data_IF_966960311751
#
_entry.id   IF_966960311751
#
_cell.length_a   1.000
_cell.length_b   1.000
_cell.length_c   1.000
_cell.angle_alpha   90.00
_cell.angle_beta   90.00
_cell.angle_gamma   90.00
#
_symmetry.space_group_name_H-M   'P 1'
#
loop_
_entity.id
_entity.type
_entity.pdbx_description
1 polymer ?
#
# COMPACT_ATOMS: atom_id res chain seq x y z
N UNK A 1 -7.56 10.24 -23.56
CA UNK A 1 -8.67 9.98 -22.37
C UNK A 1 -7.85 8.53 -21.51
N UNK A 2 -7.16 7.58 -22.03
CA UNK A 2 -6.83 6.48 -21.69
C UNK A 2 -5.93 6.70 -20.59
N UNK A 3 -5.30 7.51 -20.81
CA UNK A 3 -4.01 7.78 -19.81
C UNK A 3 -4.90 8.38 -17.98
N UNK A 4 -5.84 9.89 -18.69
CA UNK A 4 -6.34 10.33 -17.70
C UNK A 4 -7.25 9.17 -16.76
N UNK A 5 -8.22 8.47 -17.66
CA UNK A 5 -8.66 7.18 -16.84
C UNK A 5 -7.63 6.20 -15.67
N UNK A 6 -6.37 6.28 -16.18
CA UNK A 6 -5.54 4.72 -15.77
C UNK A 6 -5.03 5.86 -14.51
N UNK A 7 -4.53 7.21 -14.64
CA UNK A 7 -4.41 8.03 -13.33
C UNK A 7 -5.52 8.34 -12.38
N UNK A 8 -6.99 8.66 -12.99
CA UNK A 8 -8.14 8.51 -11.88
C UNK A 8 -7.82 7.49 -11.15
N UNK A 9 -7.86 5.79 -12.08
CA UNK A 9 -7.87 4.76 -11.16
C UNK A 9 -6.86 4.56 -10.31
N UNK A 10 -5.69 5.07 -10.62
CA UNK A 10 -4.29 5.07 -9.47
C UNK A 10 -4.84 5.83 -8.28
N UNK A 11 -5.43 7.31 -8.61
CA UNK A 11 -5.91 8.17 -7.58
C UNK A 11 -6.85 7.33 -6.34
N UNK A 12 -8.11 6.79 -6.85
CA UNK A 12 -8.58 6.27 -6.02
C UNK A 12 -8.37 4.90 -5.48
N UNK A 13 -7.16 4.20 -6.03
CA UNK A 13 -7.25 2.71 -5.45
C UNK A 13 -5.83 2.57 -4.76
N UNK A 14 -4.99 2.69 -6.20
CA UNK A 14 -3.42 2.86 -5.74
C UNK A 14 -3.09 3.33 -4.54
N UNK A 15 -2.65 4.99 -4.61
CA UNK A 15 -2.16 5.62 -3.50
C UNK A 15 -2.82 5.50 -2.04
N UNK A 16 -3.97 5.80 -1.90
CA UNK A 16 -4.72 5.35 -0.80
C UNK A 16 -4.16 4.12 -0.10
N UNK A 17 -4.37 2.83 -0.82
CA UNK A 17 -3.85 1.57 -0.37
C UNK A 17 -2.15 1.55 0.12
N UNK A 18 -1.81 2.08 -0.64
CA UNK A 18 0.20 2.46 -0.77
C UNK A 18 0.20 3.07 0.31
N UNK A 19 -0.01 4.29 0.58
CA UNK A 19 -0.06 5.44 1.73
C UNK A 19 -0.59 4.66 2.73
N UNK A 20 -1.66 3.86 2.83
CA UNK A 20 -2.04 3.18 4.26
C UNK A 20 -0.73 2.36 4.60
N UNK A 21 -0.35 1.18 3.57
CA UNK A 21 0.58 0.32 4.29
C UNK A 21 1.70 0.22 4.55
N UNK A 22 2.22 1.69 3.55
CA UNK A 22 3.22 2.21 4.33
C UNK A 22 3.71 2.94 5.33
N UNK A 23 1.99 3.22 6.16
CA UNK A 23 2.05 3.92 7.41
C UNK A 23 1.69 2.98 8.36
N UNK A 24 0.97 1.74 8.29
CA UNK A 24 1.12 0.64 8.97
C UNK A 24 2.36 0.16 9.16
N UNK A 25 2.96 0.39 8.18
CA UNK A 25 5.07 -0.27 8.10
C UNK A 25 5.56 0.51 9.27
N UNK A 26 5.62 1.74 8.74
CA UNK A 26 6.02 2.99 9.50
C UNK A 26 5.59 2.99 11.19
N UNK A 27 4.37 2.49 11.54
CA UNK A 27 3.93 2.83 13.17
C UNK A 27 4.51 0.93 13.61
N UNK A 28 4.67 0.05 12.23
CA UNK A 28 5.33 -1.13 13.03
C UNK A 28 6.50 -0.79 13.61
N UNK A 29 7.36 -0.68 13.00
CA UNK A 29 9.01 -0.54 12.79
C UNK A 29 8.93 0.55 14.10
N UNK A 30 8.34 1.67 14.16
CA UNK A 30 8.48 2.61 15.19
C UNK A 30 8.17 1.67 16.64
N UNK A 31 7.30 0.72 16.86
CA UNK A 31 6.62 0.27 17.96
C UNK A 31 7.85 -1.01 18.24
N UNK A 32 8.49 -1.17 16.99
CA UNK A 32 9.60 -2.87 17.13
C UNK A 32 10.85 -1.80 17.49
N UNK A 33 11.44 -0.24 16.95
CA UNK A 33 12.21 0.13 17.36
C UNK A 33 12.45 0.85 18.72
N UNK A 34 11.02 0.86 20.26
CA UNK A 34 11.07 1.32 20.75
C UNK A 34 11.16 0.09 22.07
N UNK A 35 10.81 -1.23 21.13
CA UNK A 35 11.40 -2.36 22.03
C UNK A 35 12.80 -2.75 21.77
N UNK A 36 13.57 -2.33 20.76
CA UNK A 36 14.70 -2.65 20.78
C UNK A 36 15.61 -1.70 21.33
N UNK A 37 14.83 -0.11 21.52
CA UNK A 37 15.91 0.50 22.38
C UNK A 37 15.78 -0.07 24.07
N UNK A 38 14.53 -0.05 24.17
CA UNK A 38 14.05 -0.52 25.84
C UNK A 38 15.77 -1.45 26.05
N UNK A 39 15.44 -2.39 24.95
CA UNK A 39 16.95 -3.73 25.12
C UNK A 39 17.69 -3.63 24.54
N UNK A 40 18.70 -2.37 24.85
CA UNK A 40 20.37 -1.94 24.32
C UNK A 40 20.53 -2.91 23.87
N UNK A 41 21.41 -3.17 22.63
CA UNK A 41 22.78 -4.19 22.58
C UNK A 41 23.64 -4.43 23.72
N UNK A 42 23.85 -5.76 24.06
CA UNK A 42 24.94 -5.73 25.35
C UNK A 42 26.16 -5.87 23.99
N UNK A 43 27.05 -5.25 25.15
CA UNK A 43 28.10 -5.12 24.38
C UNK A 43 29.20 -6.27 24.74
N UNK A 44 30.59 -6.65 24.02
CA UNK A 44 31.04 -7.96 24.06
C UNK A 44 30.99 -8.90 25.39
N UNK A 45 31.02 -7.70 26.22
CA UNK A 45 30.96 -8.85 28.03
C UNK A 45 29.72 -9.41 28.13
N UNK A 46 28.50 -8.12 27.71
CA UNK A 46 27.16 -8.46 28.39
C UNK A 46 26.13 -9.05 27.41
N UNK A 47 27.12 -9.38 26.36
CA UNK A 47 26.00 -10.57 25.13
C UNK A 47 24.78 -11.72 26.37
N UNK A 48 23.64 -11.55 26.18
CA UNK A 48 22.62 -12.44 26.73
C UNK A 48 22.03 -12.56 25.28
N UNK A 49 20.95 -14.16 25.69
CA UNK A 49 20.08 -13.92 24.63
C UNK A 49 19.47 -16.00 25.13
N UNK A 50 17.93 -16.19 24.97
CA UNK A 50 17.06 -16.78 25.26
C UNK A 50 17.22 -18.00 24.61
N UNK A 51 17.36 -19.46 24.35
CA UNK A 51 17.13 -20.47 23.15
C UNK A 51 16.95 -21.64 23.94
N UNK A 52 15.44 -22.26 23.35
CA UNK A 52 14.87 -23.25 23.86
C UNK A 52 14.98 -23.49 26.07
N UNK A 53 14.47 -22.42 26.11
CA UNK A 53 14.35 -22.06 27.48
C UNK A 53 15.82 -21.49 28.65
N UNK A 54 17.25 -21.96 27.96
CA UNK A 54 18.28 -21.47 28.48
C UNK A 54 19.15 -20.15 28.20
N UNK A 55 19.34 -19.51 29.12
CA UNK A 55 19.74 -18.60 28.67
C UNK A 55 21.36 -18.53 28.13
N UNK A 56 22.17 -17.52 27.32
CA UNK A 56 23.51 -18.28 26.79
C UNK A 56 23.73 -16.54 26.61
N UNK A 57 25.19 -16.69 27.31
CA UNK A 57 25.97 -15.52 27.66
C UNK A 57 27.04 -15.20 26.54
N UNK A 58 27.52 -16.43 25.86
CA UNK A 58 28.33 -16.82 24.84
C UNK A 58 27.21 -16.67 23.43
N UNK A 59 28.14 -16.49 22.49
CA UNK A 59 27.67 -16.02 20.88
C UNK A 59 27.86 -17.45 20.64
N UNK A 60 28.89 -18.08 20.60
CA UNK A 60 29.06 -19.45 19.90
C UNK A 60 28.34 -20.41 20.45
N UNK A 61 28.01 -20.54 21.90
CA UNK A 61 27.16 -21.26 22.38
C UNK A 61 25.87 -21.36 21.84
N UNK A 62 25.69 -19.70 22.22
CA UNK A 62 24.24 -19.28 21.69
C UNK A 62 23.50 -19.89 20.53
N UNK A 63 24.52 -19.36 19.14
CA UNK A 63 24.56 -20.45 17.89
C UNK A 63 24.20 -21.41 17.59
N UNK A 64 25.14 -22.76 18.57
CA UNK A 64 25.28 -24.01 18.70
C UNK A 64 23.69 -24.37 18.71
N UNK A 65 23.08 -23.89 20.08
CA UNK A 65 21.96 -24.45 20.62
C UNK A 65 20.91 -23.63 19.37
N UNK A 66 20.88 -23.15 18.88
CA UNK A 66 19.86 -22.79 17.39
C UNK A 66 19.88 -23.95 16.54
N UNK A 67 21.37 -23.90 16.30
CA UNK A 67 21.47 -25.32 15.39
C UNK A 67 21.23 -26.95 15.91
N UNK A 68 21.63 -26.94 17.31
CA UNK A 68 21.03 -28.05 17.47
C UNK A 68 19.57 -28.37 17.60
N UNK A 69 18.74 -26.65 17.78
CA UNK A 69 16.73 -26.70 18.03
C UNK A 69 16.53 -27.29 16.67
N UNK A 70 17.38 -26.65 15.47
CA UNK A 70 16.98 -27.34 14.00
C UNK A 70 16.92 -28.90 13.95
N UNK A 71 18.03 -29.42 14.27
CA UNK A 71 18.82 -30.53 14.42
C UNK A 71 17.53 -31.59 15.52
N UNK A 72 16.69 -31.17 16.23
CA UNK A 72 15.68 -31.59 17.12
C UNK A 72 14.40 -31.31 16.64
N UNK A 73 13.86 -30.61 14.97
CA UNK A 73 12.65 -30.49 14.57
C UNK A 73 12.36 -31.86 14.21
N UNK A 74 11.50 -32.38 14.54
CA UNK A 74 10.83 -34.02 13.84
C UNK A 74 9.92 -33.47 12.58
N UNK A 75 8.84 -32.10 12.89
CA UNK A 75 7.78 -31.85 11.57
C UNK A 75 8.32 -30.59 11.32
N UNK A 76 8.65 -30.56 9.70
CA UNK A 76 9.64 -29.19 9.14
C UNK A 76 7.98 -28.64 8.63
N UNK A 77 6.72 -29.30 9.41
CA UNK A 77 5.46 -28.55 9.05
C UNK A 77 5.32 -27.35 10.42
N UNK A 78 5.95 -27.93 11.03
CA UNK A 78 5.35 -27.07 12.59
C UNK A 78 6.50 -25.67 12.75
N UNK A 79 5.81 -24.93 13.43
CA UNK A 79 6.36 -23.67 13.53
C UNK A 79 6.89 -23.28 15.77
N UNK A 80 8.37 -23.72 15.88
CA UNK A 80 8.59 -24.12 17.13
C UNK A 80 8.99 -22.94 18.22
N UNK A 81 8.76 -22.08 19.11
CA UNK A 81 9.35 -21.48 19.99
C UNK A 81 10.37 -21.71 20.13
N UNK A 82 11.74 -20.78 19.86
CA UNK A 82 13.04 -20.80 20.37
C UNK A 82 13.52 -20.45 20.85
N UNK A 83 12.81 -18.78 22.16
CA UNK A 83 13.42 -18.09 22.73
C UNK A 83 12.68 -16.75 22.58
N UNK A 84 13.77 -15.96 23.28
CA UNK A 84 13.68 -14.62 22.85
C UNK A 84 15.28 -13.86 22.73
N UNK A 85 15.22 -12.77 22.06
CA UNK A 85 16.32 -12.04 21.79
C UNK A 85 15.94 -10.78 21.77
N UNK A 86 16.81 -9.69 23.02
CA UNK A 86 16.18 -8.27 22.98
C UNK A 86 15.27 -8.31 22.72
N UNK A 87 14.08 -8.40 23.43
CA UNK A 87 12.72 -8.28 23.81
C UNK A 87 11.72 -8.81 22.42
N UNK A 88 12.62 -9.53 21.01
CA UNK A 88 11.97 -10.29 20.40
C UNK A 88 11.87 -11.56 20.51
N UNK A 89 10.60 -12.19 20.89
CA UNK A 89 9.94 -13.94 20.49
C UNK A 89 10.38 -14.02 19.17
N UNK A 90 11.11 -15.83 19.47
CA UNK A 90 11.74 -15.95 18.06
C UNK A 90 11.17 -17.18 18.33
N UNK A 91 11.07 -17.52 16.96
CA UNK A 91 9.83 -18.72 16.18
C UNK A 91 11.03 -19.21 15.51
N UNK A 92 11.29 -20.63 15.57
CA UNK A 92 11.88 -21.92 14.47
C UNK A 92 10.93 -22.51 13.19
N UNK A 93 11.27 -22.16 12.64
CA UNK A 93 10.34 -23.29 11.09
C UNK A 93 11.80 -23.20 10.67
N UNK A 94 10.90 -24.74 9.30
CA UNK A 94 11.58 -24.99 8.03
C UNK A 94 10.67 -24.42 6.96
N UNK A 95 11.44 -23.84 5.84
CA UNK A 95 10.79 -23.05 4.28
C UNK A 95 10.80 -24.57 3.77
N UNK A 96 9.71 -25.39 3.45
CA UNK A 96 9.88 -26.15 2.70
C UNK A 96 10.04 -26.26 1.06
N UNK A 97 10.13 -24.52 0.78
CA UNK A 97 10.69 -24.44 -0.68
C UNK A 97 11.79 -24.36 -0.85
N UNK A 98 12.86 -23.52 0.12
CA UNK A 98 14.03 -23.89 0.13
C UNK A 98 14.95 -24.53 0.71
N UNK A 99 14.04 -25.02 1.27
CA UNK A 99 15.11 -26.91 2.63
C UNK A 99 15.64 -26.20 3.21
N UNK A 100 15.27 -24.49 3.48
CA UNK A 100 16.03 -23.99 4.52
C UNK A 100 15.25 -23.80 6.17
N UNK A 101 16.29 -23.92 7.32
CA UNK A 101 16.06 -23.43 8.30
C UNK A 101 15.55 -21.82 8.73
N UNK A 102 14.29 -21.38 9.44
CA UNK A 102 14.09 -19.62 9.05
C UNK A 102 14.17 -19.75 10.60
N UNK A 103 14.61 -18.39 11.34
CA UNK A 103 13.71 -17.32 12.52
C UNK A 103 13.09 -16.48 11.88
N UNK A 104 12.18 -16.48 12.76
CA UNK A 104 11.22 -15.46 12.82
C UNK A 104 11.21 -14.39 14.51
N UNK A 105 11.86 -13.39 14.13
CA UNK A 105 11.46 -12.50 15.31
C UNK A 105 10.17 -11.31 15.18
N UNK A 106 9.30 -11.83 16.08
CA UNK A 106 8.00 -11.05 15.96
C UNK A 106 7.99 -10.41 17.34
N UNK A 107 7.50 -8.76 17.05
CA UNK A 107 6.79 -8.36 17.83
C UNK A 107 5.80 -7.24 16.97
N UNK A 108 5.37 -5.68 16.84
CA UNK A 108 4.68 -5.23 16.00
C UNK A 108 5.06 -6.25 14.49
N UNK A 109 5.93 -5.83 13.99
CA UNK A 109 6.25 -6.55 12.41
C UNK A 109 7.29 -7.90 12.68
N UNK A 110 7.45 -8.67 11.59
CA UNK A 110 8.06 -10.16 11.20
C UNK A 110 9.09 -9.54 10.65
N UNK A 111 10.31 -9.93 11.71
CA UNK A 111 11.65 -10.16 11.02
C UNK A 111 12.42 -11.52 11.07
N UNK A 112 12.31 -11.56 9.51
CA UNK A 112 12.86 -13.26 9.48
C UNK A 112 14.15 -13.51 8.93
N UNK A 113 14.85 -14.14 9.13
CA UNK A 113 16.43 -14.51 8.96
C UNK A 113 16.50 -15.93 8.29
N UNK A 114 17.53 -16.28 7.43
CA UNK A 114 18.31 -17.59 7.44
C UNK A 114 18.96 -18.17 7.61
N UNK A 115 18.91 -19.26 8.23
CA UNK A 115 20.19 -19.84 9.41
C UNK A 115 21.09 -20.41 8.18
N UNK A 116 22.23 -20.45 8.61
CA UNK A 116 23.45 -21.36 7.98
C UNK A 116 24.15 -22.23 9.33
N UNK A 117 24.96 -22.64 8.75
CA UNK A 117 25.97 -23.53 9.39
C UNK A 117 27.06 -23.02 10.06
N UNK A 118 27.03 -21.68 10.56
CA UNK A 118 28.33 -20.56 11.20
C UNK A 118 27.17 -20.89 12.39
N UNK A 119 27.38 -20.93 13.63
CA UNK A 119 27.04 -20.48 15.06
C UNK A 119 27.12 -19.17 15.00
N UNK A 120 28.09 -18.32 15.29
CA UNK A 120 28.52 -17.56 15.58
C UNK A 120 27.81 -15.99 14.10
N UNK A 121 27.83 -16.87 13.10
CA UNK A 121 26.92 -15.90 11.62
C UNK A 121 25.54 -16.00 11.84
N UNK A 122 24.51 -16.94 12.27
CA UNK A 122 23.54 -17.03 12.85
C UNK A 122 23.13 -15.96 13.93
N UNK A 123 23.61 -15.66 15.01
CA UNK A 123 23.89 -14.36 16.17
C UNK A 123 23.79 -13.27 15.33
N UNK A 124 25.24 -13.12 14.36
CA UNK A 124 25.70 -11.84 14.19
C UNK A 124 24.19 -11.66 12.71
N UNK A 125 23.30 -12.41 12.32
CA UNK A 125 22.38 -12.23 11.17
C UNK A 125 21.01 -11.77 11.97
N UNK A 126 20.93 -12.52 13.02
CA UNK A 126 19.80 -11.72 14.33
C UNK A 126 20.06 -10.46 14.35
N UNK A 127 20.91 -9.86 14.67
CA UNK A 127 21.90 -8.24 15.39
C UNK A 127 21.72 -8.09 14.28
N UNK A 128 21.99 -8.65 12.76
CA UNK A 128 21.79 -7.65 11.60
C UNK A 128 20.61 -7.34 11.26
N UNK A 129 19.46 -8.03 11.30
CA UNK A 129 18.03 -7.93 11.08
C UNK A 129 17.36 -6.86 11.90
N UNK A 130 17.96 -6.82 13.42
CA UNK A 130 17.33 -5.83 13.88
C UNK A 130 17.85 -4.74 14.04
N UNK A 131 19.01 -4.60 13.64
CA UNK A 131 19.89 -3.24 13.19
C UNK A 131 19.60 -2.52 11.64
N UNK A 132 18.49 -3.11 11.25
CA UNK A 132 17.95 -2.83 10.00
C UNK A 132 16.56 -2.47 10.19
N UNK A 133 15.96 -2.70 11.40
CA UNK A 133 15.03 -1.61 11.33
C UNK A 133 15.11 -0.18 11.35
N UNK A 134 15.74 0.75 11.59
CA UNK A 134 16.32 1.71 11.62
C UNK A 134 16.65 2.52 10.29
N UNK A 135 17.17 2.06 9.31
CA UNK A 135 17.32 1.67 7.97
C UNK A 135 15.97 1.71 7.51
N UNK A 136 15.19 0.19 7.64
CA UNK A 136 13.73 0.08 6.69
C UNK A 136 12.82 1.41 7.53
N UNK A 137 12.93 1.79 9.00
CA UNK A 137 12.10 3.06 9.45
C UNK A 137 12.55 4.16 8.34
N UNK A 138 13.64 4.64 8.14
CA UNK A 138 13.89 5.74 7.08
C UNK A 138 13.24 5.78 5.51
N UNK A 139 14.04 4.42 5.43
CA UNK A 139 13.49 3.82 4.19
C UNK A 139 12.01 4.20 3.60
N UNK A 140 11.56 3.52 4.52
CA UNK A 140 9.81 3.54 4.58
C UNK A 140 9.35 5.37 5.04
N UNK A 141 9.82 6.01 5.44
CA UNK A 141 9.24 7.73 5.72
C UNK A 141 9.44 8.17 4.13
N UNK A 142 10.75 7.81 3.78
CA UNK A 142 11.19 8.61 2.08
C UNK A 142 9.99 7.77 0.81
N UNK A 143 9.74 6.68 1.23
CA UNK A 143 8.90 5.89 0.52
C UNK A 143 7.21 7.03 0.46
N UNK A 144 6.90 6.91 1.61
CA UNK A 144 5.78 7.85 2.17
C UNK A 144 5.60 9.38 1.68
N UNK A 145 6.81 9.58 1.22
CA UNK A 145 7.17 11.35 1.33
C UNK A 145 6.99 11.15 -0.64
N UNK A 146 7.31 10.43 -1.14
CA UNK A 146 7.31 10.54 -2.45
C UNK A 146 6.05 9.94 -3.14
N UNK A 147 5.15 9.09 -2.24
CA UNK A 147 3.82 8.19 -2.79
C UNK A 147 2.97 9.61 -1.96
N UNK A 148 3.31 10.07 -1.57
CA UNK A 148 2.15 11.72 -1.28
C UNK A 148 2.55 12.95 -2.32
N UNK A 149 3.80 13.17 -2.74
CA UNK A 149 4.30 14.16 -4.01
C UNK A 149 3.64 12.92 -5.39
N UNK A 150 3.83 12.12 -5.58
CA UNK A 150 3.66 11.34 -6.61
C UNK A 150 1.74 11.27 -6.42
N UNK A 151 1.40 11.42 -5.69
CA UNK A 151 -0.32 11.44 -5.65
C UNK A 151 -0.77 13.02 -5.94
N UNK A 152 -0.16 13.89 -5.54
CA UNK A 152 -0.57 14.86 -5.68
C UNK A 152 0.13 15.80 -6.75
N UNK A 153 1.06 15.38 -7.71
CA UNK A 153 1.57 15.32 -8.82
C UNK A 153 0.40 14.59 -9.87
N UNK A 154 -0.11 13.36 -9.60
CA UNK A 154 -1.22 12.89 -10.37
C UNK A 154 -1.99 13.61 -10.16
N UNK A 155 -2.78 14.26 -8.73
CA UNK A 155 -4.21 15.38 -8.67
C UNK A 155 -4.14 16.48 -9.60
N UNK A 156 -2.90 16.82 -9.80
CA UNK A 156 -3.06 18.44 -10.76
C UNK A 156 -3.12 17.67 -12.43
N UNK A 157 -1.85 16.38 -12.68
CA UNK A 157 -2.11 15.92 -14.04
C UNK A 157 -3.69 15.73 -14.64
N UNK A 158 -4.28 14.99 -13.88
CA UNK A 158 -5.95 14.98 -13.86
C UNK A 158 -6.61 16.07 -14.02
N UNK A 159 -6.29 17.35 -13.34
CA UNK A 159 -7.00 18.67 -13.47
C UNK A 159 -6.78 19.74 -15.09
N UNK A 160 -5.79 18.85 -15.39
CA UNK A 160 -4.84 19.70 -16.84
C UNK A 160 -6.10 19.63 -17.65
N UNK A 161 -6.62 20.66 -18.48
CA UNK A 161 -7.49 20.53 -19.47
C UNK A 161 -6.92 19.47 -20.40
N UNK A 162 -7.67 18.58 -20.82
CA UNK A 162 -7.24 17.58 -22.79
C UNK A 162 -6.84 19.02 -23.48
N UNK A 163 -5.68 18.76 -24.25
CA UNK A 163 -4.89 19.57 -25.15
C UNK A 163 -5.73 19.94 -26.29
N UNK A 164 -6.55 18.72 -26.55
CA UNK A 164 -7.30 18.55 -27.86
C UNK A 164 -8.90 18.82 -27.30
N UNK A 165 -9.46 19.03 -26.22
CA UNK A 165 -10.67 19.00 -25.66
C UNK A 165 -11.52 19.82 -26.68
N UNK A 166 -10.67 20.85 -27.01
CA UNK A 166 -11.62 22.21 -27.89
C UNK A 166 -12.04 21.57 -29.10
N UNK A 167 -10.46 20.69 -29.78
CA UNK A 167 -10.89 20.43 -31.06
C UNK A 167 -11.99 19.28 -30.77
N UNK A 168 -12.28 18.34 -29.94
CA UNK A 168 -12.99 17.38 -29.96
C UNK A 168 -14.46 18.12 -29.57
N UNK A 169 -14.96 19.14 -28.91
CA UNK A 169 -15.92 19.66 -29.05
C UNK A 169 -16.43 20.34 -30.15
N UNK A 170 -15.70 20.72 -31.11
CA UNK A 170 -15.36 21.16 -32.41
C UNK A 170 -16.16 20.14 -33.26
N UNK A 171 -15.42 18.96 -33.24
CA UNK A 171 -15.72 18.29 -33.92
C UNK A 171 -16.85 17.06 -33.55
N UNK A 172 -17.28 17.58 -32.26
CA UNK A 172 -18.25 16.67 -31.53
C UNK A 172 -19.66 17.07 -32.40
N UNK A 173 -19.47 18.49 -31.98
CA UNK A 173 -20.55 20.05 -32.56
C UNK A 173 -21.05 19.62 -33.81
N UNK A 174 -19.70 19.64 -34.87
CA UNK A 174 -20.04 19.70 -36.51
C UNK A 174 -20.43 18.20 -36.57
N UNK A 175 -20.32 17.15 -36.38
CA UNK A 175 -20.94 15.69 -35.90
C UNK A 175 -22.35 15.82 -36.06
N UNK A 176 -22.74 16.83 -34.51
CA UNK A 176 -24.23 17.05 -34.49
C UNK A 176 -25.26 17.61 -35.48
N UNK A 177 -24.83 18.95 -35.82
CA UNK A 177 -25.11 19.88 -36.98
C UNK A 177 -24.70 18.48 -38.29
N UNK A 178 -23.95 17.68 -38.43
CA UNK A 178 -24.68 16.66 -39.82
C UNK A 178 -25.32 16.00 -39.96
N UNK A 179 -25.45 15.37 -38.89
CA UNK A 179 -26.91 14.44 -38.51
C UNK A 179 -28.00 15.11 -38.63
N UNK A 180 -28.26 16.19 -37.73
CA UNK A 180 -29.45 16.87 -37.68
C UNK A 180 -29.84 17.29 -39.10
N UNK A 181 -29.07 17.45 -39.94
CA UNK A 181 -28.57 17.96 -41.54
C UNK A 181 -29.43 16.76 -42.42
N UNK A 182 -28.58 15.31 -42.38
CA UNK A 182 -29.23 13.83 -42.65
C UNK A 182 -29.90 13.70 -42.22
N UNK A 183 -30.73 14.24 -41.13
CA UNK A 183 -32.24 13.00 -40.49
C UNK A 183 -32.91 14.61 -41.21
N UNK A 184 -33.02 15.54 -41.27
CA UNK A 184 -33.52 16.17 -42.23
C UNK A 184 -33.86 15.75 -43.72
N UNK A 185 -33.32 15.26 -44.58
CA UNK A 185 -32.86 14.73 -45.70
C UNK A 185 -34.44 13.19 -45.70
N UNK A 186 -34.25 12.87 -44.71
CA UNK A 186 -34.71 11.76 -44.13
C UNK A 186 -35.69 10.99 -43.55
N UNK A 187 -36.66 11.51 -44.14
CA UNK A 187 -38.70 11.06 -43.82
C UNK A 187 -38.13 9.69 -44.04
N UNK A 188 -38.85 8.92 -43.07
CA UNK A 188 -39.10 7.70 -42.96
C UNK A 188 -38.25 6.73 -42.11
N UNK A 189 -38.58 6.39 -41.16
CA UNK A 189 -38.97 5.17 -40.27
C UNK A 189 -38.39 5.30 -38.65
N UNK A 190 -39.78 5.07 -38.12
CA UNK A 190 -39.87 4.97 -37.14
C UNK A 190 -39.53 3.33 -36.63
N UNK A 191 -38.90 3.32 -35.12
CA UNK A 191 -38.53 2.53 -34.21
C UNK A 191 -37.13 2.11 -34.43
N UNK A 192 -36.72 2.77 -32.92
CA UNK A 192 -36.26 1.54 -31.97
C UNK A 192 -35.96 3.05 -30.67
N UNK A 193 -36.62 3.56 -30.46
CA UNK A 193 -36.38 3.61 -29.24
C UNK A 193 -37.05 2.88 -27.94
N UNK A 194 -36.13 2.03 -27.74
CA UNK A 194 -36.58 1.67 -26.00
C UNK A 194 -35.32 0.14 -26.06
N UNK A 195 -34.77 0.45 -25.27
CA UNK A 195 -33.49 -0.60 -24.51
C UNK A 195 -32.11 0.33 -24.42
N UNK A 196 -32.21 1.20 -22.86
CA UNK A 196 -31.36 1.50 -22.85
C UNK A 196 -31.97 2.44 -21.04
N UNK A 197 -32.15 2.23 -20.51
CA UNK A 197 -33.11 2.18 -18.93
C UNK A 197 -33.11 0.70 -18.18
N UNK A 198 -32.08 0.57 -17.31
CA UNK A 198 -32.20 -0.68 -16.54
C UNK A 198 -30.47 -1.39 -16.77
N UNK A 199 -29.76 -0.87 -16.16
CA UNK A 199 -28.22 -1.74 -15.12
C UNK A 199 -27.72 -0.55 -14.58
N UNK A 200 -28.63 0.13 -13.84
CA UNK A 200 -27.79 0.90 -12.33
C UNK A 200 -27.86 -0.35 -11.45
N UNK A 201 -26.82 -1.37 -11.29
CA UNK A 201 -26.86 -2.22 -10.03
C UNK A 201 -25.23 -1.57 -9.45
N UNK A 202 -25.80 -0.37 -8.19
CA UNK A 202 -24.88 0.32 -7.13
C UNK A 202 -23.90 -0.45 -7.10
N UNK A 203 -22.57 0.35 -8.50
CA UNK A 203 -21.44 0.91 -7.94
C UNK A 203 -21.53 2.23 -8.03
N UNK A 204 -20.60 2.42 -6.85
CA UNK A 204 -20.16 3.81 -6.13
C UNK A 204 -19.64 4.38 -7.55
N UNK A 205 -20.14 5.76 -7.90
CA UNK A 205 -19.64 6.55 -8.90
C UNK A 205 -18.04 7.22 -8.84
N UNK A 206 -17.17 7.04 -9.81
CA UNK A 206 -16.08 7.40 -9.57
C UNK A 206 -15.70 8.76 -9.62
N UNK A 207 -17.10 9.99 -10.04
CA UNK A 207 -17.26 11.43 -9.90
C UNK A 207 -17.03 11.52 -8.66
N UNK A 208 -17.96 10.49 -8.29
CA UNK A 208 -18.31 10.65 -6.43
C UNK A 208 -17.35 10.47 -5.33
N UNK A 209 -16.28 9.45 -5.78
CA UNK A 209 -15.39 9.35 -4.94
C UNK A 209 -13.82 10.18 -5.16
N UNK A 210 -13.94 10.98 -6.82
CA UNK A 210 -13.25 11.82 -6.62
C UNK A 210 -13.57 13.08 -6.17
N UNK A 211 -14.95 13.68 -6.17
CA UNK A 211 -15.50 14.67 -5.19
C UNK A 211 -14.81 14.75 -3.73
N UNK A 212 -14.75 13.66 -3.30
CA UNK A 212 -14.71 13.02 -1.51
C UNK A 212 -12.59 13.41 -1.66
N UNK A 213 -12.34 12.73 -2.80
CA UNK A 213 -10.27 13.25 -2.87
C UNK A 213 -10.14 14.62 -2.96
N UNK A 214 -11.15 15.46 -2.84
CA UNK A 214 -10.70 16.94 -2.98
C UNK A 214 -10.67 17.36 -5.01
N UNK A 215 -10.62 16.31 -5.66
CA UNK A 215 -10.06 16.85 -7.23
C UNK A 215 -11.93 16.36 -8.00
N UNK A 216 -11.82 18.35 -7.84
CA UNK A 216 -13.24 18.90 -8.37
C UNK A 216 -12.85 18.88 -10.26
N UNK A 217 -13.46 17.64 -10.65
CA UNK A 217 -13.45 18.30 -12.08
C UNK A 217 -13.77 19.66 -12.23
N UNK A 218 -12.92 20.25 -13.34
CA UNK A 218 -13.21 21.48 -13.82
C UNK A 218 -14.49 21.92 -15.13
N UNK A 219 -15.57 20.80 -15.08
CA UNK A 219 -16.16 21.19 -15.96
C UNK A 219 -17.71 21.12 -15.41
N UNK A 220 -18.21 22.87 -14.86
CA UNK A 220 -19.61 22.93 -14.47
C UNK A 220 -19.48 24.76 -14.18
N UNK A 221 -18.93 25.40 -14.97
CA UNK A 221 -19.62 26.74 -15.24
C UNK A 221 -20.22 27.27 -16.17
N UNK A 222 -21.38 27.20 -16.30
CA UNK A 222 -22.50 28.57 -16.64
C UNK A 222 -23.55 28.00 -16.96
N UNK A 223 -24.32 28.36 -16.08
CA UNK A 223 -25.93 28.40 -16.53
C UNK A 223 -25.83 29.60 -15.49
N UNK A 224 -26.90 30.65 -16.39
CA UNK A 224 -27.07 32.28 -15.82
C UNK A 224 -28.55 32.18 -15.42
N UNK A 225 -28.47 32.09 -13.98
CA UNK A 225 -29.49 32.19 -12.97
C UNK A 225 -30.46 33.24 -13.78
N UNK A 226 -31.94 32.73 -13.96
CA UNK A 226 -32.96 33.68 -14.14
C UNK A 226 -33.51 34.06 -13.05
N UNK A 227 -33.19 35.42 -12.83
CA UNK A 227 -34.12 35.98 -11.36
C UNK A 227 -35.67 36.08 -11.18
N UNK A 228 -36.07 35.29 -10.24
CA UNK A 228 -37.67 35.81 -9.78
C UNK A 228 -37.76 36.85 -8.85
N UNK A 229 -38.10 37.81 -8.81
CA UNK A 229 -38.60 38.82 -8.44
C UNK A 229 -39.87 37.92 -7.16
N UNK A 230 -39.85 38.07 -6.38
CA UNK A 230 -41.09 38.34 -5.09
C UNK A 230 -41.04 39.17 -4.21
N UNK A 231 -41.67 39.59 -4.12
CA UNK A 231 -42.78 40.69 -3.70
C UNK A 231 -43.18 40.44 -2.01
N UNK A 232 -42.29 41.81 -1.44
CA UNK A 232 -43.46 41.74 -0.01
C UNK A 232 -44.70 42.15 0.27
N UNK A 233 -45.17 41.32 1.29
CA UNK A 233 -46.66 41.88 1.84
C UNK A 233 -46.69 41.24 2.93
N UNK A 234 -47.04 41.83 4.01
CA UNK A 234 -47.45 41.98 5.31
C UNK A 234 -47.07 40.87 6.83
#
# INVERSE_FOLDING_TARGET
>A
ESQRYLLEDQLIQFFPKAINRTQEQITGLEKDLAVLQAHPLPDKEHFTITVAGQTYTERKAAGQAIIDACARMTDVSERVSLGEYRGFPMTLWADTATQKFQVTMKQSLSHTIELGSDPVGNIARLENALAAIVENLEQNRGKLENLNAQMEEAKQEVKRPFPQEQELAEKTSRLNVLRIALNMDGKSSGKRERDNEELDGGKPSIKGMLKRLGVESAATASTPQKGKNMEVAI
#
